data_IF_677285076561
#
_entry.id   IF_677285076561
#
_cell.length_a   1.000
_cell.length_b   1.000
_cell.length_c   1.000
_cell.angle_alpha   90.00
_cell.angle_beta   90.00
_cell.angle_gamma   90.00
#
_symmetry.space_group_name_H-M   'P 1'
#
loop_
_entity.id
_entity.type
_entity.pdbx_description
1 polymer ?
#
# COMPACT_ATOMS: atom_id res chain seq x y z
N UNK A 1 -6.86 -16.21 1.09
CA UNK A 1 -5.49 -16.25 0.55
C UNK A 1 -5.44 -17.10 -0.74
N UNK A 2 -6.66 -17.32 -1.41
CA UNK A 2 -6.42 -18.29 -2.31
C UNK A 2 -5.83 -17.27 -3.80
N UNK A 3 -7.20 -16.67 -4.37
CA UNK A 3 -6.96 -15.79 -5.59
C UNK A 3 -5.27 -15.67 -5.68
N UNK A 4 -4.95 -14.72 -4.41
CA UNK A 4 -3.14 -14.27 -5.06
C UNK A 4 -2.51 -15.13 -5.36
N UNK A 5 -2.39 -16.07 -4.78
CA UNK A 5 -1.72 -17.33 -4.84
C UNK A 5 -1.38 -17.90 -6.23
N UNK A 6 -2.74 -18.03 -7.09
CA UNK A 6 -3.22 -18.49 -7.91
C UNK A 6 -2.55 -17.56 -9.48
N UNK A 7 -1.87 -16.62 -9.01
CA UNK A 7 -0.97 -15.90 -9.94
C UNK A 7 -1.82 -14.84 -10.57
N UNK A 8 -3.02 -14.78 -10.46
CA UNK A 8 -4.27 -14.04 -10.82
C UNK A 8 -3.71 -12.44 -10.45
N UNK A 9 -4.01 -11.25 -11.58
CA UNK A 9 -3.62 -9.99 -11.58
C UNK A 9 -4.68 -9.46 -10.94
N UNK A 10 -4.20 -8.42 -9.75
CA UNK A 10 -5.32 -8.60 -8.49
C UNK A 10 -5.15 -6.59 -8.70
N UNK A 11 -5.65 -5.73 -8.78
CA UNK A 11 -5.69 -4.62 -8.51
C UNK A 11 -7.00 -4.17 -6.86
N UNK A 12 -6.44 -3.90 -5.79
CA UNK A 12 -7.07 -3.98 -4.45
C UNK A 12 -7.19 -3.21 -3.91
N UNK A 13 -8.25 -2.08 -3.71
CA UNK A 13 -8.25 -0.81 -3.25
C UNK A 13 -8.63 -1.39 -1.60
N UNK A 14 -7.98 -0.65 -0.89
CA UNK A 14 -8.27 -1.33 0.53
C UNK A 14 -7.61 -0.36 2.12
N UNK A 15 -8.53 -0.57 2.88
CA UNK A 15 -7.69 -0.18 4.17
C UNK A 15 -6.85 -0.93 5.18
N UNK A 16 -7.01 -2.14 4.91
CA UNK A 16 -6.47 -3.11 5.32
C UNK A 16 -4.76 -3.75 5.48
N UNK A 17 -4.08 -2.76 5.84
CA UNK A 17 -2.62 -2.43 5.79
C UNK A 17 -2.26 -4.03 5.67
N UNK A 18 -2.40 -4.61 6.75
CA UNK A 18 -1.21 -6.11 6.82
C UNK A 18 -1.82 -6.91 5.80
N UNK A 19 -2.93 -6.67 4.99
CA UNK A 19 -3.31 -7.70 4.05
C UNK A 19 -2.37 -7.20 2.69
N UNK A 20 -2.54 -5.64 2.71
CA UNK A 20 -1.84 -5.21 1.70
C UNK A 20 -0.19 -5.52 1.72
N UNK A 21 0.14 -5.49 2.82
CA UNK A 21 1.55 -5.96 3.53
C UNK A 21 2.42 -7.43 2.65
N UNK A 22 1.02 -8.94 3.28
CA UNK A 22 1.52 -9.52 2.81
C UNK A 22 1.15 -10.45 1.63
N UNK A 23 -0.26 -9.50 0.49
CA UNK A 23 -0.09 -9.64 -0.56
C UNK A 23 0.01 -8.86 -1.86
N UNK A 24 0.58 -7.99 -1.62
CA UNK A 24 0.99 -6.63 -2.48
C UNK A 24 2.07 -6.61 -3.10
N UNK A 25 2.52 -6.74 -4.29
CA UNK A 25 3.78 -6.87 -4.81
C UNK A 25 4.25 -5.24 -5.66
N UNK A 26 3.66 -4.43 -5.27
CA UNK A 26 3.74 -3.27 -5.51
C UNK A 26 2.39 -2.68 -5.00
N UNK A 27 2.19 -1.11 -3.99
CA UNK A 27 1.22 -0.16 -3.17
C UNK A 27 1.33 0.51 -3.76
N UNK A 28 0.57 1.81 -3.97
CA UNK A 28 0.02 2.45 -4.56
C UNK A 28 -0.80 3.61 -3.56
N UNK A 29 0.04 4.32 -2.88
CA UNK A 29 -0.40 5.66 -2.01
C UNK A 29 -1.43 6.65 -3.24
N UNK A 30 -2.73 7.00 -2.94
CA UNK A 30 -2.89 8.03 -3.88
C UNK A 30 -4.23 9.19 -2.98
N UNK A 31 -3.89 10.26 -2.79
CA UNK A 31 -4.75 11.64 -2.16
C UNK A 31 -4.75 12.46 -3.52
N UNK A 32 -6.10 13.07 -3.19
CA UNK A 32 -5.90 14.25 -3.84
C UNK A 32 -6.47 13.72 -5.45
N UNK A 33 -7.17 12.53 -5.76
CA UNK A 33 -6.89 12.33 -7.37
C UNK A 33 -5.15 12.40 -7.86
N UNK A 34 -4.62 11.80 -7.52
CA UNK A 34 -2.70 12.05 -7.96
C UNK A 34 -2.16 10.43 -7.15
N UNK A 35 -1.62 10.18 -7.81
CA UNK A 35 -0.30 9.31 -7.33
C UNK A 35 0.50 9.84 -6.26
N UNK A 36 0.47 9.62 -5.16
CA UNK A 36 1.53 10.53 -4.24
C UNK A 36 3.05 9.98 -4.00
N UNK A 37 2.62 8.70 -4.05
CA UNK A 37 3.83 7.84 -3.80
C UNK A 37 3.69 5.91 -4.03
N UNK A 38 4.57 5.18 -4.98
CA UNK A 38 4.16 4.37 -5.23
C UNK A 38 5.41 3.56 -5.12
N UNK A 39 5.63 2.09 -4.77
CA UNK A 39 6.93 1.22 -3.96
C UNK A 39 6.16 -0.32 -3.85
N UNK A 40 7.02 -0.55 -3.53
CA UNK A 40 6.92 -2.01 -2.74
C UNK A 40 6.42 -1.94 -1.88
N UNK A 41 5.64 -3.21 -0.93
CA UNK A 41 5.04 -3.05 0.44
C UNK A 41 6.23 -2.53 1.19
N UNK A 42 7.35 -2.62 1.80
CA UNK A 42 8.56 -2.63 2.70
C UNK A 42 9.25 -1.20 2.32
N UNK A 43 8.94 -0.63 0.97
CA UNK A 43 9.35 0.65 1.10
C UNK A 43 8.02 1.72 1.82
N UNK A 44 6.63 1.77 1.03
CA UNK A 44 5.65 2.23 1.52
C UNK A 44 5.68 2.20 3.01
N UNK A 45 5.49 1.01 3.52
CA UNK A 45 4.98 0.74 4.70
C UNK A 45 6.19 0.92 6.16
N UNK A 46 7.37 0.38 5.45
CA UNK A 46 8.38 0.69 6.43
C UNK A 46 9.38 2.23 6.14
N UNK A 47 9.87 2.41 5.10
CA UNK A 47 9.96 3.82 4.91
C UNK A 47 9.64 4.91 4.00
N UNK A 48 8.26 5.28 3.90
CA UNK A 48 7.55 5.70 3.35
C UNK A 48 9.01 7.53 2.61
N UNK A 49 9.01 7.83 1.73
CA UNK A 49 9.58 8.89 1.38
C UNK A 49 8.29 10.18 1.06
N UNK A 50 7.68 9.98 1.10
CA UNK A 50 6.48 11.53 0.75
C UNK A 50 6.33 12.32 1.94
N UNK A 51 5.98 13.14 2.18
CA UNK A 51 5.23 13.20 3.86
C UNK A 51 4.25 12.95 4.33
N UNK A 52 2.69 13.37 2.80
CA UNK A 52 1.88 12.98 3.04
C UNK A 52 1.39 11.63 3.11
N UNK A 53 1.91 10.71 2.40
CA UNK A 53 2.45 9.15 3.30
C UNK A 53 2.62 9.20 4.59
N UNK A 54 3.93 9.61 4.56
CA UNK A 54 4.19 9.84 6.44
C UNK A 54 3.02 10.21 7.31
N UNK A 55 2.15 11.30 7.16
CA UNK A 55 1.15 11.92 7.74
C UNK A 55 -0.21 10.79 7.95
N UNK A 56 -0.59 10.15 6.80
CA UNK A 56 -1.18 8.95 6.78
C UNK A 56 -1.26 7.85 7.69
N UNK A 57 0.41 7.24 7.35
CA UNK A 57 0.43 6.19 7.74
C UNK A 57 0.60 6.40 9.31
N UNK A 58 0.95 7.23 9.89
CA UNK A 58 1.00 8.01 11.31
C UNK A 58 -0.38 8.27 11.94
N UNK A 59 -1.04 8.38 10.78
CA UNK A 59 -2.83 8.50 11.45
C UNK A 59 -3.60 6.88 11.75
N UNK A 60 -3.10 6.06 10.82
CA UNK A 60 -3.80 4.76 10.49
C UNK A 60 -2.87 3.79 11.09
N UNK A 61 -1.69 3.90 11.41
CA UNK A 61 -1.15 2.63 12.31
C UNK A 61 -0.49 3.32 13.60
N UNK A 62 -0.88 4.43 14.42
CA UNK A 62 -0.87 4.83 15.46
C UNK A 62 -1.88 4.00 16.19
#
# INVERSE_FOLDING_TARGET
>A
KSLAKEGMTMVVVTHEMGFAKEVSDRVVFMDAGVIQEQGTPEEIFGNPQNDRTKDFLGKVLA
#
